data_IF_354043322731
#
_entry.id   IF_354043322731
#
_cell.length_a   1.000
_cell.length_b   1.000
_cell.length_c   1.000
_cell.angle_alpha   90.00
_cell.angle_beta   90.00
_cell.angle_gamma   90.00
#
_symmetry.space_group_name_H-M   'P 1'
#
loop_
_entity.id
_entity.type
_entity.pdbx_description
1 polymer ?
#
# COMPACT_ATOMS: atom_id res chain seq x y z
N UNK A 1 17.00 -0.65 2.79
CA UNK A 1 18.09 -1.57 2.31
C UNK A 1 18.53 -2.51 1.32
N UNK A 2 17.97 -2.54 0.26
CA UNK A 2 18.48 -2.64 -1.25
C UNK A 2 19.64 -1.97 -1.31
N UNK A 3 19.73 -0.75 -1.34
CA UNK A 3 20.95 0.03 -1.87
C UNK A 3 21.48 -0.31 -1.00
N UNK A 4 21.46 -0.46 0.25
CA UNK A 4 22.84 -0.93 1.03
C UNK A 4 23.60 -1.96 0.75
N UNK A 5 23.03 -3.11 -0.01
CA UNK A 5 23.74 -4.01 -0.60
C UNK A 5 24.45 -4.08 -1.74
N UNK A 6 24.41 -2.57 -2.29
CA UNK A 6 24.62 -2.28 -3.62
C UNK A 6 23.80 -2.45 -4.93
N UNK A 7 22.30 -2.94 -4.47
CA UNK A 7 21.01 -3.10 -5.66
C UNK A 7 20.74 -1.89 -5.57
N UNK A 8 20.64 -1.68 -7.09
CA UNK A 8 19.85 -0.38 -7.34
C UNK A 8 18.44 -0.46 -7.34
N UNK A 9 17.72 0.25 -7.01
CA UNK A 9 16.70 0.38 -5.78
C UNK A 9 15.52 1.81 -6.51
N UNK A 10 14.50 2.06 -6.55
CA UNK A 10 13.76 3.36 -6.75
C UNK A 10 11.95 2.84 -6.06
N UNK A 11 11.64 4.21 -5.96
CA UNK A 11 10.20 4.34 -5.33
C UNK A 11 9.86 4.00 -6.91
N UNK A 12 8.32 3.66 -6.96
CA UNK A 12 6.83 3.55 -7.84
C UNK A 12 6.24 4.21 -7.47
N UNK A 13 5.77 5.34 -7.94
CA UNK A 13 4.06 5.98 -7.31
C UNK A 13 2.90 5.52 -8.34
N UNK A 14 1.93 5.61 -7.39
CA UNK A 14 0.58 5.40 -8.05
C UNK A 14 -0.65 5.78 -7.45
N UNK A 15 -1.32 6.47 -8.04
CA UNK A 15 -2.64 7.27 -7.37
C UNK A 15 -3.90 5.86 -7.45
N UNK A 16 -4.04 5.63 -6.31
CA UNK A 16 -5.08 4.58 -5.71
C UNK A 16 -6.18 4.76 -5.86
N UNK A 17 -7.36 3.98 -6.28
CA UNK A 17 -8.84 3.88 -5.80
C UNK A 17 -8.85 3.64 -4.45
N UNK A 18 -9.64 4.16 -3.29
CA UNK A 18 -9.77 3.89 -1.86
C UNK A 18 -10.17 2.54 -1.48
N UNK A 19 -10.90 1.81 -2.75
CA UNK A 19 -11.22 0.74 -3.27
C UNK A 19 -10.52 -0.61 -2.45
N UNK A 20 -9.13 -0.67 -2.56
CA UNK A 20 -8.03 -1.54 -1.98
C UNK A 20 -7.68 -1.55 -1.26
N UNK A 21 -8.06 -0.48 0.08
CA UNK A 21 -8.29 -0.59 1.47
C UNK A 21 -9.83 -1.18 2.14
N UNK A 22 -10.81 -1.51 1.06
CA UNK A 22 -12.02 -1.38 1.78
C UNK A 22 -11.83 -2.88 2.48
N UNK A 23 -12.32 -3.01 3.56
CA UNK A 23 -12.87 -3.76 4.44
C UNK A 23 -11.44 -5.02 5.17
N UNK A 24 -9.82 -4.20 4.41
CA UNK A 24 -8.84 -4.10 5.26
C UNK A 24 -9.10 -3.54 6.11
N UNK A 25 -9.13 -2.48 6.15
CA UNK A 25 -8.89 -1.14 7.47
C UNK A 25 -10.31 -1.32 8.14
N UNK A 26 -10.53 -0.28 9.30
CA UNK A 26 -11.64 -0.28 9.71
C UNK A 26 -12.48 0.95 8.96
N UNK A 27 -14.11 0.60 9.83
CA UNK A 27 -15.44 1.00 8.92
C UNK A 27 -15.05 2.52 9.05
N UNK A 28 -14.48 3.05 10.13
CA UNK A 28 -14.27 4.31 10.23
C UNK A 28 -13.08 5.14 9.92
N UNK A 29 -12.04 4.26 9.91
CA UNK A 29 -11.25 4.91 9.09
C UNK A 29 -11.25 4.87 7.18
N UNK A 30 -12.09 3.72 6.75
CA UNK A 30 -12.46 3.78 5.47
C UNK A 30 -13.41 5.26 4.87
N UNK A 31 -14.41 5.20 5.70
CA UNK A 31 -14.58 6.62 5.71
C UNK A 31 -14.17 7.73 5.48
N UNK A 32 -13.22 7.85 6.39
CA UNK A 32 -12.58 9.38 6.62
C UNK A 32 -11.78 9.17 5.55
N UNK A 33 -10.99 8.38 5.20
CA UNK A 33 -9.80 8.31 4.16
C UNK A 33 -10.90 8.61 2.50
N UNK A 34 -9.43 9.69 1.87
CA UNK A 34 -10.10 10.55 1.08
C UNK A 34 -10.13 8.81 -0.51
N UNK A 35 -11.25 9.52 -1.13
CA UNK A 35 -11.22 8.49 -2.22
C UNK A 35 -10.57 7.76 -3.27
N UNK A 36 -9.34 9.16 -3.35
CA UNK A 36 -8.38 8.58 -3.90
C UNK A 36 -6.91 8.83 -2.84
N UNK A 37 -6.24 7.65 -2.95
CA UNK A 37 -5.08 7.54 -2.62
C UNK A 37 -3.94 8.12 -3.18
N UNK A 38 -3.63 9.41 -3.54
CA UNK A 38 -2.47 9.98 -4.11
C UNK A 38 -1.09 9.48 -4.33
N UNK A 39 -0.95 8.91 -3.31
CA UNK A 39 0.73 8.89 -2.79
C UNK A 39 1.13 7.16 -2.68
N UNK A 40 0.40 6.23 -3.20
CA UNK A 40 0.89 4.79 -2.77
C UNK A 40 1.98 4.51 -3.46
N UNK A 41 3.40 4.15 -3.02
CA UNK A 41 4.04 3.67 -3.36
C UNK A 41 4.76 2.49 -3.09
N UNK A 42 5.63 2.05 -4.16
CA UNK A 42 6.73 0.59 -3.98
C UNK A 42 7.42 0.34 -4.40
N UNK A 43 8.65 -0.15 -3.89
CA UNK A 43 9.42 -0.50 -4.04
C UNK A 43 10.38 -0.72 -5.51
N UNK A 44 10.93 -0.58 -6.30
CA UNK A 44 11.38 -1.01 -7.53
C UNK A 44 12.92 -1.46 -7.47
N UNK A 45 13.66 -2.61 -7.93
CA UNK A 45 14.52 -2.97 -7.34
C UNK A 45 15.17 -3.46 -9.05
N UNK A 46 16.84 -3.39 -9.42
CA UNK A 46 17.00 -3.95 -10.24
C UNK A 46 18.02 -5.18 -10.55
N UNK A 47 17.37 -6.28 -11.21
CA UNK A 47 17.93 -7.11 -11.14
C UNK A 47 17.66 -8.28 -12.43
N UNK A 48 18.80 -8.82 -12.71
CA UNK A 48 18.62 -9.47 -14.15
C UNK A 48 18.16 -8.08 -15.85
N UNK A 49 18.77 -7.20 -15.40
CA UNK A 49 18.88 -6.74 -16.48
C UNK A 49 17.53 -6.15 -16.66
N UNK A 50 16.36 -6.14 -15.42
CA UNK A 50 14.48 -5.25 -15.71
C UNK A 50 15.01 -4.55 -14.23
N UNK A 51 13.97 -3.50 -14.04
CA UNK A 51 13.21 -3.27 -13.37
C UNK A 51 11.81 -4.71 -12.63
N UNK A 52 12.14 -4.41 -11.63
CA UNK A 52 10.94 -5.79 -10.59
C UNK A 52 10.35 -4.80 -9.26
N UNK A 53 8.91 -4.86 -9.86
CA UNK A 53 8.00 -3.89 -8.64
C UNK A 53 8.15 -5.00 -7.79
N UNK A 54 8.11 -4.67 -6.70
CA UNK A 54 8.42 -4.90 -5.23
C UNK A 54 7.12 -4.32 -4.29
N UNK A 55 5.98 -4.40 -4.37
CA UNK A 55 5.15 -3.81 -3.79
C UNK A 55 4.82 -4.94 -2.09
N UNK A 56 4.84 -4.09 -1.20
CA UNK A 56 5.23 -4.42 0.63
C UNK A 56 3.66 -4.12 0.77
N UNK A 57 2.69 -3.32 1.09
CA UNK A 57 1.58 -3.28 1.74
C UNK A 57 0.84 -4.17 2.12
N UNK A 58 0.89 -5.32 1.27
CA UNK A 58 -0.08 -6.80 2.01
C UNK A 58 1.16 -7.51 2.05
N UNK A 59 1.05 -8.45 3.41
CA UNK A 59 1.77 -9.59 3.89
C UNK A 59 0.71 -10.79 3.69
N UNK A 60 1.57 -11.69 3.42
CA UNK A 60 0.82 -13.12 3.52
C UNK A 60 -0.40 -13.51 4.36
N UNK A 61 0.15 -13.64 5.78
CA UNK A 61 -0.88 -13.64 6.23
C UNK A 61 -2.42 -12.95 6.30
N UNK A 62 -1.86 -11.56 6.10
CA UNK A 62 -3.10 -10.48 5.73
C UNK A 62 -4.08 -11.14 4.47
N UNK A 63 -2.82 -11.47 3.13
CA UNK A 63 -3.57 -11.66 2.01
C UNK A 63 -4.51 -13.17 2.48
N UNK A 64 -4.14 -14.26 3.16
CA UNK A 64 -4.90 -15.42 3.68
C UNK A 64 -6.15 -14.99 3.74
N UNK A 65 -6.60 -14.17 5.47
CA UNK A 65 -7.16 -13.59 5.61
C UNK A 65 -7.85 -12.98 4.96
N UNK A 66 -7.53 -11.96 4.39
CA UNK A 66 -8.78 -11.31 3.25
C UNK A 66 -9.47 -12.38 1.89
N UNK A 67 -8.70 -13.67 1.89
CA UNK A 67 -9.25 -14.40 0.97
C UNK A 67 -10.36 -14.91 1.88
N UNK A 68 -9.87 -15.28 3.02
CA UNK A 68 -10.80 -16.09 3.92
C UNK A 68 -12.00 -15.64 4.22
N UNK A 69 -12.19 -14.10 4.62
CA UNK A 69 -13.06 -13.18 4.81
C UNK A 69 -13.69 -12.55 3.76
N UNK A 70 -13.54 -13.31 2.54
CA UNK A 70 -13.77 -12.75 1.20
C UNK A 70 -14.12 -11.20 0.87
N UNK A 71 -13.19 -9.93 1.74
CA UNK A 71 -12.64 -9.06 1.65
C UNK A 71 -12.59 -8.40 0.18
N UNK A 72 -11.61 -9.28 -0.43
CA UNK A 72 -11.04 -9.30 -1.62
C UNK A 72 -10.87 -10.45 -2.16
N UNK A 73 -10.85 -11.11 -3.74
CA UNK A 73 -10.72 -12.06 -3.74
C UNK A 73 -9.21 -12.44 -4.74
N UNK A 74 -8.99 -13.22 -4.93
CA UNK A 74 -7.35 -13.73 -6.09
C UNK A 74 -7.74 -13.27 -7.08
N UNK A 75 -8.88 -12.51 -7.83
CA UNK A 75 -8.79 -11.81 -9.36
C UNK A 75 -8.09 -10.70 -8.72
N UNK A 76 -8.33 -10.03 -7.67
CA UNK A 76 -8.21 -8.81 -7.06
C UNK A 76 -7.09 -8.68 -6.70
N UNK A 77 -6.18 -9.65 -6.30
CA UNK A 77 -4.60 -9.62 -5.21
C UNK A 77 -4.58 -11.00 -6.12
N UNK A 78 -3.73 -11.43 -7.14
CA UNK A 78 -3.09 -12.26 -7.66
C UNK A 78 -2.26 -13.62 -6.72
N UNK A 79 -1.63 -12.70 -6.94
CA UNK A 79 0.06 -13.11 -5.66
C UNK A 79 0.22 -12.37 -5.10
N UNK A 80 1.07 -12.71 -3.86
CA UNK A 80 1.23 -11.83 -2.60
C UNK A 80 3.13 -12.61 -2.76
N UNK A 81 3.18 -13.75 -3.14
CA UNK A 81 4.67 -13.91 -3.49
C UNK A 81 5.06 -13.85 -5.16
N UNK A 82 6.87 -13.08 -5.02
CA UNK A 82 7.37 -13.26 -5.98
C UNK A 82 7.44 -14.34 -6.54
N UNK A 83 7.21 -14.46 -7.70
CA UNK A 83 7.97 -16.00 -8.59
C UNK A 83 9.37 -16.04 -9.56
N UNK A 84 10.27 -14.88 -9.06
CA UNK A 84 11.30 -14.65 -9.44
C UNK A 84 10.94 -14.33 -11.15
N UNK A 85 10.31 -13.88 -11.61
CA UNK A 85 10.28 -13.48 -12.93
C UNK A 85 9.36 -12.42 -13.12
N UNK A 86 7.91 -12.37 -12.67
CA UNK A 86 6.88 -11.30 -12.95
C UNK A 86 6.79 -10.25 -11.66
N UNK A 87 6.60 -9.01 -12.12
CA UNK A 87 6.39 -8.30 -11.33
C UNK A 87 5.79 -8.59 -10.17
N UNK A 88 6.18 -7.80 -8.66
CA UNK A 88 5.00 -7.97 -7.46
C UNK A 88 4.40 -6.78 -7.22
N UNK A 89 3.12 -6.69 -7.66
CA UNK A 89 2.08 -5.45 -7.90
C UNK A 89 0.80 -5.98 -7.15
N UNK A 90 0.45 -5.77 -5.73
CA UNK A 90 -0.70 -5.97 -5.29
C UNK A 90 -2.15 -5.17 -5.75
N UNK A 91 -2.02 -4.05 -5.99
CA UNK A 91 -2.36 -2.90 -6.29
C UNK A 91 -3.06 -2.60 -7.46
N UNK A 92 -3.00 -3.10 -8.80
CA UNK A 92 -2.79 -3.37 -10.00
C UNK A 92 -4.37 -2.37 -9.91
N UNK A 93 -5.38 -3.45 -9.55
CA UNK A 93 -6.79 -3.44 -10.19
C UNK A 93 -7.03 -2.10 -9.87
N UNK A 94 -6.60 -1.30 -8.76
CA UNK A 94 -7.24 -0.10 -8.19
C UNK A 94 -6.36 1.39 -8.82
N UNK A 95 -5.45 0.91 -9.70
CA UNK A 95 -4.49 2.21 -9.98
C UNK A 95 -5.63 3.08 -10.88
N UNK A 96 -5.42 4.15 -10.56
CA UNK A 96 -6.02 4.72 -11.18
C UNK A 96 -4.92 5.84 -12.52
N UNK A 97 -3.77 6.02 -11.82
CA UNK A 97 -2.29 6.88 -12.53
C UNK A 97 -1.61 6.05 -11.97
N UNK A 98 -0.42 5.99 -13.20
CA UNK A 98 1.18 5.68 -12.68
C UNK A 98 1.57 7.25 -13.05
N UNK A 99 2.63 7.46 -11.61
CA UNK A 99 3.35 8.79 -11.23
C UNK A 99 4.92 8.60 -11.77
N UNK A 100 4.66 7.36 -11.86
CA UNK A 100 6.36 6.92 -12.40
C UNK A 100 7.67 6.63 -11.19
N UNK A 101 8.33 7.71 -11.18
CA UNK A 101 9.57 7.02 -10.33
C UNK A 101 10.14 7.62 -9.68
N UNK A 102 10.57 8.02 -8.25
CA UNK A 102 11.42 8.97 -7.47
C UNK A 102 12.40 8.29 -6.95
N UNK A 103 13.70 8.78 -6.55
CA UNK A 103 15.26 8.28 -5.47
C UNK A 103 14.58 8.38 -4.51
N UNK A 104 13.72 8.95 -4.33
CA UNK A 104 13.30 8.99 -2.59
C UNK A 104 11.98 9.47 -2.07
N UNK A 105 11.52 9.05 -0.57
CA UNK A 105 10.12 9.64 -0.85
C UNK A 105 10.05 10.79 0.09
N UNK A 106 10.94 11.29 0.81
CA UNK A 106 11.21 12.25 1.54
C UNK A 106 10.25 13.05 1.07
N UNK A 107 10.51 14.13 -0.50
CA UNK A 107 9.58 14.85 -0.33
C UNK A 107 8.03 14.57 -0.39
N UNK A 108 7.75 13.05 -0.61
CA UNK A 108 6.19 12.52 -0.87
C UNK A 108 5.78 12.29 0.35
N UNK A 109 6.22 11.96 1.46
CA UNK A 109 6.50 12.11 2.87
C UNK A 109 5.45 13.10 3.98
N UNK A 110 6.36 14.38 3.00
CA UNK A 110 6.26 15.97 3.59
C UNK A 110 4.68 16.59 2.87
N UNK A 111 4.61 15.41 1.83
CA UNK A 111 3.16 16.10 0.80
C UNK A 111 1.80 15.23 1.57
N UNK A 112 2.26 13.87 2.05
CA UNK A 112 0.96 13.41 2.44
C UNK A 112 1.06 13.43 3.78
N UNK A 113 1.82 13.73 4.55
CA UNK A 113 1.57 14.78 6.20
C UNK A 113 0.72 15.84 5.82
N UNK A 114 0.79 16.72 5.35
CA UNK A 114 0.34 17.63 4.87
C UNK A 114 -1.25 17.41 4.62
N UNK A 115 -1.82 16.33 3.82
CA UNK A 115 -2.66 15.84 3.27
C UNK A 115 -3.35 15.14 4.61
N UNK A 116 -2.30 14.64 6.03
CA UNK A 116 -3.28 14.44 7.25
C UNK A 116 -3.92 15.16 7.80
N UNK A 117 -2.63 16.65 8.06
CA UNK A 117 -3.23 17.45 8.33
C UNK A 117 -4.44 18.33 7.72
N UNK A 118 -4.80 18.28 6.67
CA UNK A 118 -6.10 18.76 6.17
C UNK A 118 -7.28 18.13 6.68
N UNK A 119 -7.32 16.60 7.41
CA UNK A 119 -8.24 15.74 7.57
C UNK A 119 -9.14 16.97 8.73
N UNK A 120 -10.76 16.93 8.99
CA UNK A 120 -11.28 17.65 9.78
C UNK A 120 -11.70 16.81 11.05
N UNK A 121 -10.29 16.48 11.90
CA UNK A 121 -10.27 15.33 12.74
C UNK A 121 -9.40 16.30 13.67
N UNK A 122 -9.47 15.64 14.77
CA UNK A 122 -8.11 16.57 15.77
C UNK A 122 -6.78 15.08 16.02
N UNK A 123 -5.76 15.57 15.81
CA UNK A 123 -4.75 14.53 15.67
C UNK A 123 -4.94 13.02 16.38
N UNK A 124 -5.29 13.70 17.95
CA UNK A 124 -5.04 12.33 19.36
C UNK A 124 -6.29 11.68 18.62
N UNK A 125 -7.72 12.13 18.08
CA UNK A 125 -8.46 11.31 17.44
C UNK A 125 -7.92 10.08 16.33
N UNK A 126 -7.44 10.97 15.21
CA UNK A 126 -6.79 10.28 14.03
C UNK A 126 -6.27 9.26 14.73
N UNK A 127 -5.08 9.57 15.63
CA UNK A 127 -4.25 8.53 16.15
C UNK A 127 -5.01 7.39 16.85
N UNK A 128 -5.97 8.03 17.99
CA UNK A 128 -6.80 6.74 18.18
C UNK A 128 -7.67 5.48 16.97
N UNK A 129 -7.78 6.20 15.85
CA UNK A 129 -8.28 5.63 15.06
C UNK A 129 -7.82 4.74 13.87
N UNK A 130 -6.24 5.43 13.75
CA UNK A 130 -5.27 4.43 13.37
C UNK A 130 -4.98 3.75 13.97
N UNK A 131 -5.07 3.59 15.17
CA UNK A 131 -4.50 2.39 16.17
C UNK A 131 -5.94 1.58 16.30
N UNK A 132 -7.12 1.92 15.93
CA UNK A 132 -8.17 0.53 15.96
C UNK A 132 -8.46 0.34 15.07
N UNK A 133 -8.09 0.59 13.88
CA UNK A 133 -7.70 0.14 12.28
C UNK A 133 -6.39 -1.01 12.22
N UNK A 134 -5.66 -0.47 12.65
CA UNK A 134 -4.34 -1.48 13.06
C UNK A 134 -4.91 -2.74 13.87
N UNK A 135 -5.22 -3.02 14.66
CA UNK A 135 -6.08 -4.04 15.60
C UNK A 135 -7.32 -4.88 14.87
N UNK A 136 -7.81 -3.83 14.02
CA UNK A 136 -8.54 -4.42 13.37
C UNK A 136 -8.00 -5.08 12.04
N UNK A 137 -7.06 -4.95 11.13
CA UNK A 137 -6.28 -4.66 10.13
C UNK A 137 -5.74 -6.37 10.81
N UNK A 138 -4.91 -6.60 12.05
CA UNK A 138 -4.16 -7.64 12.60
C UNK A 138 -5.44 -8.56 12.54
N UNK A 139 -6.26 -8.41 13.30
CA UNK A 139 -7.44 -9.15 13.27
C UNK A 139 -8.02 -10.33 11.98
N UNK A 140 -7.44 -9.71 10.65
CA UNK A 140 -7.84 -10.02 9.46
C UNK A 140 -6.77 -11.14 9.37
N UNK A 141 -5.44 -10.85 10.29
CA UNK A 141 -4.26 -12.18 10.03
C UNK A 141 -4.24 -13.30 10.62
N UNK A 142 -5.64 -13.07 11.44
CA UNK A 142 -5.83 -14.73 12.01
C UNK A 142 -7.23 -15.55 11.66
#
# INVERSE_FOLDING_TARGET
MLRAVNIPARYHIASLRKECIKGIVSKSFYKLSPDIIRHHPWCECYLSEKWISCDTLLDKALTEGIYKKSIHTKEDIPTIDWDGENDLNTMTKWMIEDKGTLPSLDDLIIEAQKEFEELPIEKDQLEMLINQSNKYTDSIRK
#
